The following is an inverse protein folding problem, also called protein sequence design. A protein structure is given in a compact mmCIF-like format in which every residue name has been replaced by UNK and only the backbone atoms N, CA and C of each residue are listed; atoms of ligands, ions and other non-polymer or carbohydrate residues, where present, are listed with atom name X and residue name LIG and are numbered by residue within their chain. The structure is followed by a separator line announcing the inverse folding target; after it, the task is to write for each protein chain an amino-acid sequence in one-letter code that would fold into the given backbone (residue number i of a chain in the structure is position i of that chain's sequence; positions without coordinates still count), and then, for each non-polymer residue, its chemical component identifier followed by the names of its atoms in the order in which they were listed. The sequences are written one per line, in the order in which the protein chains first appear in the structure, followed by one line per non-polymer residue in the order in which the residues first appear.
data_IF_678503668736
#
_entry.id   IF_678503668736
#
_cell.length_a   1.000
_cell.length_b   1.000
_cell.length_c   1.000
_cell.angle_alpha   90.00
_cell.angle_beta   90.00
_cell.angle_gamma   90.00
#
_symmetry.space_group_name_H-M   'P 1'
#
loop_
_entity.id
_entity.type
_entity.pdbx_description
1 polymer ?
#
# COMPACT_ATOMS: atom_id res chain seq x y z
N UNK A 1 -2.52 2.33 -8.84
CA UNK A 1 -3.10 3.34 -10.24
C UNK A 1 -3.31 2.19 -10.85
N UNK A 2 -4.61 2.54 -12.08
CA UNK A 2 -4.80 2.11 -12.85
C UNK A 2 -4.87 3.07 -13.97
N UNK A 3 -4.19 2.55 -15.43
CA UNK A 3 -4.57 3.52 -16.61
C UNK A 3 -6.32 3.55 -16.88
N UNK A 4 -6.04 4.73 -17.48
CA UNK A 4 -7.74 5.15 -17.59
C UNK A 4 -7.80 4.72 -19.20
N UNK A 5 -6.64 4.58 -20.15
CA UNK A 5 -6.76 4.17 -21.22
C UNK A 5 -7.50 5.20 -22.01
N UNK A 6 -7.67 6.46 -21.41
CA UNK A 6 -8.45 7.42 -22.39
C UNK A 6 -8.80 8.68 -21.11
N UNK A 7 -10.30 9.58 -21.34
CA UNK A 7 -10.15 10.13 -20.28
C UNK A 7 -10.56 9.72 -19.07
N UNK A 8 -9.75 10.03 -17.93
CA UNK A 8 -10.65 9.34 -16.67
C UNK A 8 -11.98 9.89 -16.04
N UNK A 9 -12.27 11.04 -17.04
CA UNK A 9 -13.91 11.38 -16.97
C UNK A 9 -15.02 10.72 -16.81
N UNK A 10 -14.73 9.60 -17.82
CA UNK A 10 -15.40 8.83 -19.34
C UNK A 10 -15.01 7.39 -18.69
N UNK A 11 -14.02 6.85 -17.68
CA UNK A 11 -13.59 5.70 -17.98
C UNK A 11 -14.70 5.05 -16.84
N UNK A 12 -15.13 3.87 -17.19
CA UNK A 12 -15.48 2.62 -16.18
C UNK A 12 -15.31 2.40 -15.38
N UNK A 13 -15.24 2.27 -13.99
CA UNK A 13 -14.74 2.16 -12.87
C UNK A 13 -14.21 0.70 -12.48
N UNK A 14 -15.24 -0.09 -13.06
CA UNK A 14 -15.57 -1.37 -12.86
C UNK A 14 -14.51 -2.37 -13.85
N UNK A 15 -13.54 -1.63 -14.59
CA UNK A 15 -12.91 -2.20 -15.92
C UNK A 15 -11.87 -1.87 -15.20
N UNK A 16 -11.38 -0.56 -14.32
CA UNK A 16 -10.53 -0.03 -14.05
C UNK A 16 -9.26 -1.48 -13.32
N UNK A 17 -8.36 -1.27 -13.67
CA UNK A 17 -7.16 -2.74 -13.18
C UNK A 17 -6.02 -2.14 -12.16
N UNK A 18 -6.19 -1.90 -10.93
CA UNK A 18 -5.42 -1.26 -10.25
C UNK A 18 -3.83 -2.03 -10.00
N UNK A 19 -2.72 -1.56 -10.07
CA UNK A 19 -1.61 -2.29 -9.20
C UNK A 19 -0.80 -1.15 -8.37
N UNK A 20 -0.53 -1.98 -7.71
CA UNK A 20 0.11 -1.05 -6.14
C UNK A 20 1.33 -0.51 -6.56
N UNK A 21 1.63 1.08 -5.72
CA UNK A 21 2.86 2.32 -6.15
C UNK A 21 3.45 1.95 -4.50
N UNK A 22 2.68 2.07 -3.55
CA UNK A 22 3.27 2.06 -2.35
C UNK A 22 2.29 1.35 -1.18
N UNK A 23 3.00 1.12 -0.45
CA UNK A 23 2.22 0.33 1.02
C UNK A 23 3.06 0.52 2.08
N UNK A 24 1.89 0.22 3.19
CA UNK A 24 2.45 0.60 4.68
C UNK A 24 1.54 -0.45 5.59
N UNK A 25 2.33 -1.59 6.09
CA UNK A 25 1.24 -2.08 7.40
C UNK A 25 2.23 -1.86 8.48
N UNK A 26 2.21 -2.87 9.50
CA UNK A 26 2.92 -2.63 10.64
C UNK A 26 4.38 -2.79 10.74
N UNK A 27 4.81 -1.53 11.38
CA UNK A 27 6.37 -1.24 11.01
C UNK A 27 7.30 -1.67 12.52
N UNK A 28 7.37 -1.48 13.03
CA UNK A 28 7.87 -2.09 14.07
C UNK A 28 6.80 -2.16 15.69
N UNK A 29 8.25 -2.10 16.42
CA UNK A 29 7.38 -1.71 18.18
C UNK A 29 8.57 -0.64 19.00
N UNK A 30 8.07 0.11 18.52
CA UNK A 30 9.70 1.43 19.18
C UNK A 30 9.09 1.31 20.71
N UNK A 31 10.05 2.03 21.51
CA UNK A 31 9.78 2.50 22.68
C UNK A 31 8.96 2.81 22.86
N UNK A 32 8.00 2.98 23.52
CA UNK A 32 6.57 3.54 24.14
C UNK A 32 5.71 3.03 24.49
N UNK A 33 4.40 3.90 23.91
CA UNK A 33 2.61 3.24 23.66
C UNK A 33 2.95 2.04 22.94
N UNK A 34 3.54 2.16 21.91
CA UNK A 34 3.42 0.99 20.70
C UNK A 34 4.24 -0.41 21.32
N UNK A 35 5.06 -0.76 22.08
CA UNK A 35 5.63 -1.92 22.94
C UNK A 35 5.23 -1.63 24.47
N UNK A 36 4.33 -1.16 24.37
CA UNK A 36 3.82 -1.03 26.29
C UNK A 36 3.19 -2.36 26.27
N UNK A 37 2.68 -2.72 27.82
CA UNK A 37 1.91 -3.69 28.63
C UNK A 37 2.42 -5.15 28.24
N UNK A 38 1.60 -6.48 28.26
CA UNK A 38 2.45 -8.03 28.27
C UNK A 38 3.05 -8.07 26.58
N UNK A 39 4.10 -9.23 26.48
CA UNK A 39 4.34 -9.36 24.97
C UNK A 39 3.33 -9.45 24.35
N UNK A 40 2.16 -9.76 25.20
CA UNK A 40 0.88 -10.42 24.00
C UNK A 40 0.08 -9.27 23.97
N UNK A 41 -0.21 -8.49 22.58
CA UNK A 41 -0.83 -7.23 22.66
C UNK A 41 -0.59 -6.00 23.02
N UNK A 42 0.71 -6.03 22.76
CA UNK A 42 1.21 -4.88 22.38
C UNK A 42 1.06 -4.08 20.79
N UNK A 43 0.34 -3.37 20.93
CA UNK A 43 -0.42 -2.60 19.37
C UNK A 43 0.33 -2.54 18.44
N UNK A 44 2.11 -2.39 18.18
CA UNK A 44 2.60 -2.23 17.00
C UNK A 44 2.65 -0.85 16.83
N UNK A 45 3.75 -0.22 15.82
CA UNK A 45 3.68 1.32 15.41
C UNK A 45 3.56 0.53 13.98
N UNK A 46 2.10 1.18 13.84
CA UNK A 46 2.20 1.23 11.67
C UNK A 46 1.81 2.52 11.65
N UNK A 47 1.91 2.24 9.82
CA UNK A 47 1.76 3.41 8.80
C UNK A 47 0.69 4.60 9.20
N UNK A 48 -0.57 3.92 9.34
CA UNK A 48 -1.59 4.94 9.95
C UNK A 48 -1.18 6.13 11.14
N UNK A 49 -0.41 5.22 12.14
CA UNK A 49 0.52 6.16 13.49
C UNK A 49 1.45 7.19 12.54
N UNK A 50 2.50 6.41 11.14
CA UNK A 50 3.07 7.38 10.43
C UNK A 50 2.48 8.76 10.04
N UNK A 51 1.32 8.41 9.31
CA UNK A 51 0.80 9.33 8.69
C UNK A 51 0.15 10.12 9.60
N UNK A 52 -0.52 9.76 11.06
CA UNK A 52 -1.47 10.61 11.80
C UNK A 52 0.01 11.18 12.87
N UNK A 53 0.86 10.73 13.43
CA UNK A 53 1.95 11.29 14.34
C UNK A 53 3.28 11.81 13.41
N UNK A 54 3.79 11.67 12.75
CA UNK A 54 4.90 11.80 12.14
C UNK A 54 4.86 12.81 10.89
N UNK A 55 3.90 12.75 10.09
CA UNK A 55 3.51 13.07 9.12
C UNK A 55 2.46 14.41 9.00
N UNK A 56 2.35 14.50 10.05
CA UNK A 56 0.84 15.68 10.35
C UNK A 56 -0.31 15.62 9.41
N UNK A 57 -0.97 14.57 9.51
CA UNK A 57 -1.62 13.93 8.47
C UNK A 57 -1.80 13.53 7.15
N UNK A 58 -0.63 13.51 6.71
CA UNK A 58 -0.22 13.60 5.17
C UNK A 58 0.72 12.02 5.06
N UNK A 59 0.14 11.66 4.16
CA UNK A 59 1.42 10.81 2.97
C UNK A 59 1.34 11.13 1.95
N UNK A 60 3.10 11.18 1.66
CA UNK A 60 3.53 11.45 0.34
C UNK A 60 3.49 9.79 -0.43
N UNK A 61 3.72 9.89 -1.66
CA UNK A 61 3.80 8.91 -2.99
C UNK A 61 4.47 9.75 -3.78
N UNK A 62 5.36 9.16 -4.57
CA UNK A 62 6.44 9.21 -5.58
C UNK A 62 5.28 8.19 -6.53
N UNK A 63 5.46 9.22 -7.73
CA UNK A 63 5.28 8.22 -9.15
C UNK A 63 5.99 7.45 -9.85
N UNK A 64 6.11 6.34 -10.33
CA UNK A 64 6.99 5.61 -10.78
C UNK A 64 7.19 6.39 -12.16
N UNK A 65 8.77 6.58 -12.79
CA UNK A 65 8.91 7.17 -13.80
C UNK A 65 8.75 6.02 -14.72
N UNK A 66 9.03 4.88 -14.42
CA UNK A 66 8.99 3.85 -15.06
C UNK A 66 7.86 2.85 -15.65
N UNK A 67 6.74 4.20 -15.73
CA UNK A 67 5.57 3.68 -16.27
C UNK A 67 5.20 4.53 -17.39
N UNK A 68 4.41 4.40 -18.53
CA UNK A 68 4.09 5.06 -19.74
C UNK A 68 3.05 6.34 -18.92
N UNK A 69 3.60 7.81 -19.73
CA UNK A 69 3.03 8.75 -19.80
C UNK A 69 1.48 8.03 -20.19
N UNK A 70 0.75 9.27 -19.49
CA UNK A 70 -1.07 8.89 -19.94
C UNK A 70 -1.73 9.24 -18.94
N UNK A 71 -2.94 9.10 -19.12
CA UNK A 71 -4.26 9.98 -17.36
C UNK A 71 -4.43 8.43 -16.78
N UNK A 72 -4.28 8.60 -15.55
CA UNK A 72 -4.39 7.49 -14.44
C UNK A 72 -5.98 8.07 -13.16
N UNK A 73 -6.18 6.92 -12.91
CA UNK A 73 -7.00 6.64 -11.16
C UNK A 73 -5.55 6.24 -10.83
N UNK A 74 -5.69 7.28 -9.24
CA UNK A 74 -4.76 7.59 -8.34
C UNK A 74 -6.03 7.04 -7.33
N UNK A 75 -5.54 5.95 -7.10
CA UNK A 75 -6.80 5.20 -6.30
C UNK A 75 -5.66 5.39 -4.57
N UNK A 76 -6.71 5.72 -3.73
CA UNK A 76 -5.30 5.98 -1.93
C UNK A 76 -6.46 5.43 -1.25
N UNK A 77 -5.50 4.90 -0.24
CA UNK A 77 -6.57 4.31 1.14
C UNK A 77 -6.13 4.07 2.68
N UNK A 78 -6.85 4.35 3.61
CA UNK A 78 -6.17 3.55 4.80
C UNK A 78 -7.56 2.20 4.89
N UNK A 79 -6.63 1.61 5.78
CA UNK A 79 -7.44 0.26 6.13
C UNK A 79 -7.53 0.29 8.19
N UNK A 80 -8.31 -0.18 8.85
CA UNK A 80 -8.44 -0.12 9.89
C UNK A 80 -9.29 -1.05 10.17
N UNK A 81 -8.26 -2.14 11.42
CA UNK A 81 -8.19 -3.19 12.21
C UNK A 81 -8.96 -3.10 13.15
N UNK A 82 -8.98 -1.87 13.75
CA UNK A 82 -9.11 -1.67 15.29
C UNK A 82 -9.96 -2.55 15.71
N UNK A 83 -11.22 -2.92 15.17
CA UNK A 83 -12.40 -3.90 15.42
C UNK A 83 -11.66 -5.59 15.56
N UNK A 84 -11.29 -6.44 16.31
CA UNK A 84 -10.65 -7.89 16.29
C UNK A 84 -12.28 -8.64 16.61
N UNK A 85 -11.96 -9.32 15.48
CA UNK A 85 -13.88 -9.90 14.96
C UNK A 85 -13.32 -10.37 13.33
N UNK A 86 -14.42 -10.83 13.10
CA UNK A 86 -14.47 -11.02 11.82
C UNK A 86 -14.08 -10.06 11.00
N UNK A 87 -13.47 -10.44 9.38
CA UNK A 87 -12.81 -10.10 8.59
C UNK A 87 -14.19 -8.69 8.15
N UNK A 88 -15.22 -9.34 7.80
CA UNK A 88 -16.40 -7.91 7.62
C UNK A 88 -16.26 -7.24 8.27
N UNK A 89 -15.98 -6.61 9.38
CA UNK A 89 -16.02 -5.58 10.37
C UNK A 89 -14.50 -4.57 10.06
N UNK A 90 -13.60 -5.37 8.83
CA UNK A 90 -12.60 -4.47 8.69
C UNK A 90 -12.82 -3.23 7.90
N UNK A 91 -12.50 -2.07 8.33
CA UNK A 91 -12.76 -0.59 7.81
C UNK A 91 -12.12 -0.32 6.51
N UNK A 92 -12.58 -0.21 5.25
CA UNK A 92 -11.83 0.52 3.89
C UNK A 92 -11.79 1.80 4.00
N UNK A 93 -11.21 2.89 3.43
CA UNK A 93 -11.13 4.31 3.23
C UNK A 93 -11.06 5.05 1.97
N UNK A 94 -11.17 4.05 1.28
CA UNK A 94 -10.48 4.30 -0.39
C UNK A 94 -11.10 5.90 -0.73
N UNK A 95 -9.64 6.33 -1.12
CA UNK A 95 -10.17 7.85 -2.17
C UNK A 95 -9.47 7.71 -3.70
N UNK A 96 -10.20 8.13 -4.74
CA UNK A 96 -10.13 8.26 -5.92
C UNK A 96 -9.28 9.56 -6.71
N UNK A 97 -8.25 9.72 -7.41
CA UNK A 97 -7.97 10.84 -7.85
C UNK A 97 -7.61 10.59 -9.49
N UNK A 98 -8.48 11.80 -10.48
CA UNK A 98 -7.31 11.60 -11.64
C UNK A 98 -6.56 12.23 -12.14
N UNK A 99 -5.25 12.01 -12.34
CA UNK A 99 -4.52 12.71 -12.58
C UNK A 99 -3.41 12.28 -14.11
N UNK A 100 -2.44 13.01 -14.44
CA UNK A 100 -1.98 12.99 -15.69
C UNK A 100 -0.45 12.80 -15.35
N UNK A 101 0.21 11.50 -15.79
CA UNK A 101 1.58 11.35 -15.80
C UNK A 101 2.13 11.74 -16.74
N UNK A 102 3.16 12.52 -16.27
CA UNK A 102 3.76 13.23 -18.10
C UNK A 102 5.57 12.55 -17.56
N UNK A 103 6.32 12.77 -18.65
CA UNK A 103 7.62 12.28 -18.65
C UNK A 103 7.83 10.64 -18.20
N UNK A 104 6.87 9.51 -18.51
CA UNK A 104 7.40 8.45 -18.09
C UNK A 104 7.61 7.91 -19.57
N UNK A 105 8.09 6.54 -19.50
CA UNK A 105 8.68 5.34 -20.03
C UNK A 105 7.69 4.82 -21.18
N UNK A 106 7.33 5.78 -22.07
CA UNK A 106 6.14 4.89 -23.00
C UNK A 106 6.72 4.00 -23.64
N UNK A 107 8.14 3.45 -23.55
CA UNK A 107 8.30 1.57 -23.88
C UNK A 107 7.42 0.74 -23.18
N UNK A 108 7.65 1.13 -21.95
CA UNK A 108 7.32 0.18 -20.78
C UNK A 108 5.99 -0.24 -20.76
N UNK A 109 5.97 -0.84 -20.45
CA UNK A 109 4.60 -1.67 -19.91
C UNK A 109 4.03 -0.67 -18.84
N UNK A 110 2.49 -1.09 -18.89
CA UNK A 110 1.92 -0.74 -17.45
C UNK A 110 2.19 -1.88 -16.44
N UNK A 111 2.00 -1.98 -15.43
CA UNK A 111 2.01 -2.75 -14.37
C UNK A 111 0.88 -3.73 -14.36
N UNK A 112 1.18 -5.08 -14.30
CA UNK A 112 -0.14 -6.17 -14.64
C UNK A 112 -0.99 -5.17 -13.28
N UNK A 113 -2.57 -5.37 -13.34
CA UNK A 113 -3.18 -4.91 -12.38
C UNK A 113 -4.80 -5.72 -11.92
N UNK A 114 -5.27 -5.51 -11.11
CA UNK A 114 -6.20 -6.36 -10.42
C UNK A 114 -7.38 -5.39 -10.23
N UNK A 115 -8.85 -5.74 -10.94
CA UNK A 115 -10.08 -5.33 -10.48
C UNK A 115 -10.31 -4.44 -8.96
N UNK A 116 -10.89 -3.81 -9.08
CA UNK A 116 -11.23 -3.09 -7.85
C UNK A 116 -11.89 -3.93 -6.75
N UNK A 117 -12.70 -5.16 -7.30
CA UNK A 117 -13.11 -6.10 -6.48
C UNK A 117 -12.59 -7.10 -6.55
N UNK A 118 -11.31 -7.38 -6.66
CA UNK A 118 -10.25 -8.34 -6.81
C UNK A 118 -9.18 -7.60 -5.99
N UNK A 119 -9.20 -6.58 -5.25
CA UNK A 119 -8.10 -5.81 -4.75
C UNK A 119 -8.05 -6.92 -3.00
N UNK A 120 -8.97 -7.26 -2.98
CA UNK A 120 -8.87 -7.86 -1.02
C UNK A 120 -9.25 -9.47 -1.45
N UNK A 121 -8.52 -10.14 -0.17
CA UNK A 121 -9.12 -11.61 -0.13
C UNK A 121 -9.52 -11.55 1.44
N UNK A 122 -10.98 -12.33 1.89
CA UNK A 122 -11.02 -12.42 3.54
C UNK A 122 -9.83 -13.18 3.76
N UNK A 123 -8.73 -14.18 3.46
CA UNK A 123 -7.76 -14.62 3.73
C UNK A 123 -6.36 -13.54 3.67
N UNK A 124 -6.86 -12.69 3.46
CA UNK A 124 -4.87 -11.46 3.46
C UNK A 124 -4.75 -11.25 5.10
N UNK A 125 -3.52 -11.95 5.53
CA UNK A 125 -2.96 -11.70 6.87
C UNK A 125 -3.31 -10.61 7.42
N UNK A 126 -2.99 -9.53 6.87
CA UNK A 126 -3.38 -8.24 7.75
C UNK A 126 -4.65 -8.21 8.05
N UNK A 127 -5.30 -8.65 7.01
CA UNK A 127 -7.18 -8.36 7.68
C UNK A 127 -7.11 -10.03 8.50
N UNK A 128 -6.64 -10.31 8.48
CA UNK A 128 -6.69 -11.57 9.98
C UNK A 128 -6.16 -11.35 10.97
N UNK A 129 -5.50 -10.51 10.76
CA UNK A 129 -4.36 -10.07 12.13
C UNK A 129 -5.62 -9.71 13.86
N UNK A 130 -5.32 -9.81 14.67
CA UNK A 130 -6.18 -9.65 15.71
C UNK A 130 -4.35 -8.97 16.84
N UNK A 131 -4.80 -7.45 16.56
CA UNK A 131 -4.39 -6.77 17.17
C UNK A 131 -4.16 -6.41 18.89
N UNK A 132 -4.89 -6.82 19.39
CA UNK A 132 -5.13 -6.87 20.80
C UNK A 132 -4.34 -8.52 21.38
N UNK A 133 -4.42 -9.84 20.61
CA UNK A 133 -3.91 -11.02 20.81
C UNK A 133 -2.90 -11.61 19.35
N UNK A 134 -1.66 -11.10 19.29
CA UNK A 134 -0.41 -11.55 18.76
C UNK A 134 0.53 -11.54 19.38
N UNK A 135 1.40 -12.74 19.06
CA UNK A 135 2.92 -12.22 19.82
C UNK A 135 3.83 -10.98 20.05
N UNK A 136 4.30 -9.98 20.35
CA UNK A 136 4.93 -8.92 20.20
C UNK A 136 6.48 -9.28 19.25
N UNK A 137 6.93 -8.14 18.86
CA UNK A 137 7.97 -8.39 17.70
C UNK A 137 7.12 -8.80 16.58
N UNK A 138 6.19 -9.62 16.32
CA UNK A 138 5.79 -10.17 14.39
C UNK A 138 5.64 -8.79 13.71
N UNK A 139 5.77 -9.10 12.64
CA UNK A 139 5.54 -7.36 11.83
C UNK A 139 4.75 -8.04 10.81
N UNK A 140 3.89 -6.94 10.01
CA UNK A 140 3.09 -7.87 8.71
C UNK A 140 3.68 -6.81 7.67
N UNK A 141 4.78 -7.15 6.91
CA UNK A 141 5.51 -6.43 5.94
C UNK A 141 4.72 -5.89 4.47
N UNK A 142 3.54 -6.63 4.09
CA UNK A 142 2.83 -6.34 3.22
C UNK A 142 1.09 -6.67 3.52
N UNK A 143 0.68 -5.03 2.94
CA UNK A 143 -0.56 -4.37 3.04
C UNK A 143 -0.92 -5.88 1.75
N UNK A 144 -2.71 -5.54 2.28
CA UNK A 144 -3.79 -6.38 1.58
C UNK A 144 -3.72 -6.05 -0.04
N UNK A 145 -3.95 -6.92 -0.75
CA UNK A 145 -4.12 -7.03 -1.90
C UNK A 145 -2.80 -7.00 -2.81
N UNK A 146 -2.90 -6.31 -4.46
CA UNK A 146 -1.55 -7.27 -4.98
C UNK A 146 -0.46 -6.98 -4.48
N UNK A 147 0.65 -7.79 -5.18
CA UNK A 147 2.24 -6.92 -4.72
C UNK A 147 2.02 -5.91 -5.07
N UNK A 148 3.31 -4.91 -4.46
CA UNK A 148 4.10 -3.72 -4.97
C UNK A 148 4.57 -4.40 -6.12
N UNK A 149 3.78 -3.38 -7.05
CA UNK A 149 4.72 -3.67 -8.11
C UNK A 149 6.13 -3.35 -8.70
N UNK A 150 7.01 -3.88 -9.40
CA UNK A 150 8.48 -3.99 -9.73
C UNK A 150 9.13 -2.38 -10.08
N UNK A 151 8.14 -1.30 -10.41
CA UNK A 151 8.13 -0.17 -10.55
C UNK A 151 8.24 0.67 -9.55
N UNK A 152 7.68 0.19 -8.56
CA UNK A 152 7.65 1.16 -7.49
C UNK A 152 8.44 0.70 -6.34
N UNK A 153 9.33 -0.88 -6.01
CA UNK A 153 10.09 -1.21 -5.50
C UNK A 153 11.33 -0.45 -5.65
N UNK A 154 11.63 0.35 -4.56
CA UNK A 154 13.52 0.85 -4.69
C UNK A 154 14.10 -0.17 -5.56
N UNK A 155 14.68 -0.31 -6.59
CA UNK A 155 15.58 -0.89 -7.08
C UNK A 155 16.91 0.04 -6.82
N UNK A 156 17.62 -0.19 -5.23
CA UNK A 156 18.89 -0.27 -4.71
C UNK A 156 19.66 -0.71 -6.28
N UNK A 157 19.96 0.65 -7.38
CA UNK A 157 20.47 0.05 -8.03
C UNK A 157 22.30 -0.34 -7.41
N UNK A 158 22.29 -1.72 -7.39
CA UNK A 158 23.59 -2.58 -7.40
C UNK A 158 24.31 -2.17 -8.29
N UNK A 159 25.42 -1.34 -7.72
CA UNK A 159 26.17 -1.30 -9.12
C UNK A 159 27.07 -2.03 -9.21
N UNK A 160 27.41 -2.73 -10.29
CA UNK A 160 28.70 -3.79 -10.67
C UNK A 160 29.66 -3.90 -9.87
N UNK A 161 30.28 -2.59 -9.15
CA UNK A 161 31.21 -2.48 -8.78
C UNK A 161 30.81 -3.28 -7.25
N UNK A 162 29.45 -3.41 -6.44
CA UNK A 162 29.37 -3.82 -5.15
C UNK A 162 29.72 -4.89 -4.77
N UNK A 163 30.33 -6.25 -6.03
CA UNK A 163 30.40 -7.62 -5.97
C UNK A 163 32.47 -7.40 -5.78
N UNK A 164 32.54 -6.52 -5.12
CA UNK A 164 34.42 -6.69 -5.44
C UNK A 164 35.14 -5.94 -3.99
N UNK A 165 34.96 -6.49 -2.48
CA UNK A 165 35.67 -6.34 -1.64
C UNK A 165 35.69 -7.98 -0.97
#
# INVERSE_FOLDING_TARGET
MAPCNGDCKNVDKTELEFFKIHESALIDYRRGRYSSGEAQGQTGYWGTDAIFYDNGNSQTVTIPSQIPSGNYVLRTEVVSIHNNGDVSNRQFWPQAFNIKVAGGDDSAPVPAGKKGTELYNASDDLLQWDLYWHPAGETIEVAPGPQLAAVASIQKRAHVRDFSA
#
